data_IF_654054790774
#
_entry.id   IF_654054790774
#
_cell.length_a   1.000
_cell.length_b   1.000
_cell.length_c   1.000
_cell.angle_alpha   90.00
_cell.angle_beta   90.00
_cell.angle_gamma   90.00
#
_symmetry.space_group_name_H-M   'P 1'
#
loop_
_entity.id
_entity.type
_entity.pdbx_description
1 polymer ?
#
# COMPACT_ATOMS: atom_id res chain seq x y z
N UNK A 1 43.79 -7.67 -27.90
CA UNK A 1 42.90 -6.73 -27.02
C UNK A 1 43.33 -6.11 -25.80
N UNK A 2 43.37 -5.56 -25.03
CA UNK A 2 44.37 -5.52 -23.63
C UNK A 2 43.27 -5.63 -22.70
N UNK A 3 42.63 -7.07 -22.20
CA UNK A 3 41.59 -7.19 -21.80
C UNK A 3 41.44 -6.60 -20.35
N UNK A 4 42.48 -5.95 -19.65
CA UNK A 4 42.27 -4.86 -18.41
C UNK A 4 42.02 -3.82 -18.63
N UNK A 5 42.47 -2.62 -20.37
CA UNK A 5 41.31 -2.02 -20.57
C UNK A 5 40.16 -2.07 -20.55
N UNK A 6 39.21 -2.76 -20.90
CA UNK A 6 38.22 -3.21 -21.36
C UNK A 6 37.50 -3.51 -19.58
N UNK A 7 38.19 -4.13 -19.14
CA UNK A 7 37.13 -4.88 -17.55
C UNK A 7 37.40 -3.20 -17.00
N UNK A 8 38.15 -2.18 -17.15
CA UNK A 8 38.00 -1.39 -16.24
C UNK A 8 37.11 -0.24 -17.18
N UNK A 9 37.42 -0.25 -18.30
CA UNK A 9 36.09 0.65 -19.07
C UNK A 9 34.52 -0.10 -18.78
N UNK A 10 34.46 -1.25 -18.57
CA UNK A 10 32.70 -1.71 -18.31
C UNK A 10 32.77 -1.54 -16.86
N UNK A 11 33.75 -1.77 -15.82
CA UNK A 11 33.18 -1.40 -14.29
C UNK A 11 32.94 -0.36 -14.53
N UNK A 12 33.79 0.75 -14.90
CA UNK A 12 33.55 2.28 -14.65
C UNK A 12 32.22 2.56 -14.77
N UNK A 13 31.69 2.43 -16.25
CA UNK A 13 30.10 2.70 -16.35
C UNK A 13 29.29 1.58 -16.40
N UNK A 14 29.63 0.50 -15.86
CA UNK A 14 28.34 -0.49 -14.83
C UNK A 14 28.21 -0.08 -13.83
N UNK A 15 29.32 0.74 -12.90
CA UNK A 15 29.24 1.12 -11.61
C UNK A 15 28.77 2.64 -11.43
N UNK A 16 28.70 3.37 -12.71
CA UNK A 16 27.89 4.85 -12.66
C UNK A 16 26.56 4.26 -12.78
N UNK A 17 26.19 3.34 -13.39
CA UNK A 17 24.53 2.80 -13.85
C UNK A 17 24.07 2.50 -12.41
N UNK A 18 24.84 1.51 -11.73
CA UNK A 18 24.67 0.40 -10.24
C UNK A 18 24.99 1.56 -9.55
N UNK A 19 25.79 2.29 -9.63
CA UNK A 19 26.31 3.21 -7.91
C UNK A 19 25.19 4.21 -8.20
N UNK A 20 24.47 4.54 -8.91
CA UNK A 20 23.06 5.68 -8.77
C UNK A 20 22.03 4.79 -8.03
N UNK A 21 21.76 3.53 -7.85
CA UNK A 21 20.66 2.52 -7.47
C UNK A 21 21.38 2.61 -6.20
N UNK A 22 22.41 1.91 -6.04
CA UNK A 22 22.95 1.73 -4.29
C UNK A 22 22.97 2.92 -3.81
N UNK A 23 22.99 4.27 -4.68
CA UNK A 23 22.81 5.57 -3.64
C UNK A 23 21.50 5.87 -2.99
N UNK A 24 20.35 5.58 -4.16
CA UNK A 24 18.83 5.51 -3.94
C UNK A 24 18.39 4.73 -2.62
N UNK A 25 18.97 3.34 -2.40
CA UNK A 25 19.12 2.09 -1.79
C UNK A 25 19.53 2.81 -0.28
N UNK A 26 20.15 3.12 -0.38
CA UNK A 26 21.43 3.99 0.53
C UNK A 26 20.26 4.80 1.50
N UNK A 27 19.94 5.66 0.72
CA UNK A 27 19.33 7.36 0.72
C UNK A 27 17.64 6.85 1.51
N UNK A 28 17.21 5.71 0.60
CA UNK A 28 15.92 5.67 1.31
C UNK A 28 16.03 4.57 2.91
N UNK A 29 17.09 3.98 2.51
CA UNK A 29 17.42 2.44 4.03
C UNK A 29 17.86 3.40 4.94
N UNK A 30 18.44 4.69 4.78
CA UNK A 30 18.58 5.64 6.27
C UNK A 30 17.19 6.61 6.59
N UNK A 31 16.75 7.13 5.55
CA UNK A 31 15.60 7.32 6.04
C UNK A 31 14.79 6.55 6.48
N UNK A 32 14.12 5.05 6.44
CA UNK A 32 13.73 4.20 6.80
C UNK A 32 14.40 3.56 7.89
N UNK A 33 15.21 3.67 8.53
CA UNK A 33 16.11 3.99 9.87
C UNK A 33 16.19 5.11 10.85
N UNK A 34 15.44 5.96 10.26
CA UNK A 34 15.62 7.52 10.96
C UNK A 34 13.96 7.99 11.54
N UNK A 35 12.71 7.15 10.79
CA UNK A 35 11.29 7.47 10.90
C UNK A 35 11.17 6.34 11.69
N UNK A 36 10.45 6.00 12.59
CA UNK A 36 10.25 5.16 13.18
C UNK A 36 8.72 4.60 12.89
N UNK A 37 8.50 3.17 12.43
CA UNK A 37 7.41 2.43 11.56
C UNK A 37 5.95 2.90 11.85
N UNK A 38 5.48 3.57 13.54
CA UNK A 38 4.17 3.97 14.01
C UNK A 38 4.19 5.17 13.48
N UNK A 39 5.38 6.06 13.66
CA UNK A 39 4.88 7.14 12.48
C UNK A 39 4.54 7.63 11.02
N UNK A 40 5.00 6.48 10.27
CA UNK A 40 4.84 5.73 9.31
C UNK A 40 2.94 5.37 9.19
N UNK A 41 2.69 4.57 9.56
CA UNK A 41 1.79 4.45 9.89
C UNK A 41 0.80 5.19 10.40
N UNK A 42 0.68 6.05 11.30
CA UNK A 42 -0.02 7.03 11.85
C UNK A 42 -1.29 6.52 12.89
N UNK A 43 -0.76 5.17 13.26
CA UNK A 43 -1.89 3.94 14.22
C UNK A 43 -1.92 5.12 15.81
N UNK A 44 -1.24 5.69 15.96
CA UNK A 44 -1.18 7.17 17.61
C UNK A 44 -2.24 8.19 16.82
N UNK A 45 -2.45 8.32 15.56
CA UNK A 45 -3.20 9.46 15.35
C UNK A 45 -4.91 8.92 14.94
N UNK A 46 -5.30 7.52 15.06
CA UNK A 46 -6.87 7.26 14.99
C UNK A 46 -7.01 6.09 15.55
N UNK A 47 -8.06 5.65 16.06
CA UNK A 47 -8.64 4.77 16.19
C UNK A 47 -8.18 3.51 15.39
N UNK A 48 -7.98 2.42 15.61
CA UNK A 48 -8.24 1.08 14.81
C UNK A 48 -9.42 0.82 14.14
N UNK A 49 -9.78 0.59 13.61
CA UNK A 49 -10.83 0.25 12.73
C UNK A 49 -12.14 0.66 13.36
N UNK A 50 -12.79 1.62 13.46
CA UNK A 50 -14.23 1.74 14.15
C UNK A 50 -15.13 1.96 12.41
N UNK A 51 -16.01 1.18 13.19
CA UNK A 51 -17.61 0.93 12.49
C UNK A 51 -17.97 -0.02 12.38
N UNK A 52 -18.05 -1.53 12.93
CA UNK A 52 -18.55 -2.52 13.46
C UNK A 52 -18.29 -2.81 15.16
N UNK A 53 -19.47 -2.58 15.93
CA UNK A 53 -19.57 -3.27 17.07
C UNK A 53 -19.60 -4.69 17.47
N UNK A 54 -19.37 -5.44 18.44
CA UNK A 54 -19.72 -6.63 18.65
C UNK A 54 -21.34 -6.87 18.20
N UNK A 55 -21.90 -7.86 17.54
CA UNK A 55 -23.02 -8.27 17.29
C UNK A 55 -23.11 -9.30 18.55
N UNK A 56 -24.16 -9.56 19.03
CA UNK A 56 -24.98 -10.31 20.17
C UNK A 56 -25.69 -11.02 18.98
N UNK A 57 -25.17 -12.30 18.95
CA UNK A 57 -26.16 -13.60 18.57
C UNK A 57 -27.61 -14.15 18.33
N UNK A 58 -28.20 -13.24 19.57
CA UNK A 58 -29.29 -13.11 20.05
C UNK A 58 -30.35 -13.06 19.11
N UNK A 59 -30.42 -12.53 17.95
CA UNK A 59 -31.48 -11.80 17.02
C UNK A 59 -30.61 -12.47 15.50
N UNK A 60 -30.07 -13.79 15.48
CA UNK A 60 -29.35 -14.27 14.35
C UNK A 60 -30.50 -14.79 13.13
N UNK A 61 -30.68 -14.06 11.98
CA UNK A 61 -31.57 -14.85 10.93
C UNK A 61 -30.74 -15.40 9.94
N UNK A 62 -31.08 -16.09 9.07
CA UNK A 62 -30.09 -16.88 8.19
C UNK A 62 -29.89 -15.96 7.27
N UNK A 63 -29.05 -16.06 6.60
CA UNK A 63 -28.55 -14.64 4.98
C UNK A 63 -29.33 -15.29 4.24
N UNK A 64 -30.00 -16.35 3.59
CA UNK A 64 -30.35 -17.20 2.28
C UNK A 64 -32.22 -16.15 2.11
N UNK A 65 -32.31 -15.78 3.22
CA UNK A 65 -33.91 -14.79 3.42
C UNK A 65 -33.40 -13.54 3.30
N UNK A 66 -32.63 -12.66 3.74
CA UNK A 66 -32.05 -11.38 3.51
C UNK A 66 -31.28 -11.04 2.13
N UNK A 67 -30.53 -11.95 1.83
CA UNK A 67 -29.79 -11.94 0.64
C UNK A 67 -30.86 -12.26 -0.70
N UNK A 68 -31.86 -12.57 -1.30
CA UNK A 68 -33.33 -12.74 -2.00
C UNK A 68 -33.01 -11.45 -3.07
N UNK A 69 -33.79 -9.76 -2.22
CA UNK A 69 -33.57 -8.75 -2.71
C UNK A 69 -32.59 -8.24 -3.76
N UNK A 70 -31.47 -8.46 -2.71
CA UNK A 70 -29.85 -7.81 -3.89
C UNK A 70 -29.55 -8.65 -4.78
N UNK A 71 -30.06 -10.30 -4.50
CA UNK A 71 -29.33 -11.44 -5.80
C UNK A 71 -31.05 -11.34 -6.72
N UNK A 72 -31.96 -10.81 -6.72
CA UNK A 72 -32.86 -10.18 -7.93
C UNK A 72 -32.70 -9.04 -8.34
N UNK A 73 -31.67 -7.69 -7.43
CA UNK A 73 -31.24 -6.77 -8.69
C UNK A 73 -30.34 -7.15 -9.06
N UNK A 74 -29.14 -7.96 -8.75
CA UNK A 74 -27.83 -8.08 -9.39
C UNK A 74 -27.76 -9.84 -9.54
N UNK A 75 -28.47 -10.23 -10.93
CA UNK A 75 -28.62 -11.85 -11.10
C UNK A 75 -27.25 -12.51 -11.46
N UNK A 76 -26.20 -11.85 -11.89
CA UNK A 76 -25.04 -12.07 -12.19
C UNK A 76 -23.93 -12.23 -11.31
N UNK A 77 -24.13 -11.21 -10.17
CA UNK A 77 -23.47 -10.79 -8.36
C UNK A 77 -22.80 -12.92 -8.20
N UNK A 78 -21.89 -12.81 -7.95
CA UNK A 78 -21.14 -13.78 -7.75
C UNK A 78 -20.61 -13.44 -6.17
N UNK A 79 -21.62 -14.27 -5.09
CA UNK A 79 -21.36 -13.63 -3.75
C UNK A 79 -19.61 -14.62 -3.27
N UNK A 80 -18.66 -14.04 -2.61
CA UNK A 80 -17.62 -14.39 -2.45
C UNK A 80 -17.21 -14.73 -0.93
N UNK A 81 -18.31 -13.59 0.10
CA UNK A 81 -18.19 -14.06 1.67
C UNK A 81 -19.61 -13.22 1.81
N UNK A 82 -19.91 -13.99 2.77
CA UNK A 82 -21.35 -12.70 3.87
C UNK A 82 -20.59 -13.24 5.33
N UNK A 83 -20.68 -11.63 6.03
CA UNK A 83 -20.30 -11.59 7.36
C UNK A 83 -21.34 -10.58 8.01
N UNK A 84 -22.15 -11.43 8.80
CA UNK A 84 -22.84 -11.13 9.81
C UNK A 84 -22.06 -9.27 10.62
N UNK A 85 -22.33 -8.06 10.57
CA UNK A 85 -21.98 -7.02 11.65
C UNK A 85 -23.31 -6.19 12.02
N UNK A 86 -22.25 -5.59 12.82
CA UNK A 86 -23.05 -4.47 14.16
C UNK A 86 -22.91 -2.94 13.19
N UNK A 87 -23.73 -2.16 12.84
CA UNK A 87 -23.37 -0.81 12.39
C UNK A 87 -24.45 0.30 12.21
N UNK A 88 -24.30 1.12 13.27
CA UNK A 88 -25.58 2.15 13.50
C UNK A 88 -26.86 1.69 14.42
N UNK A 89 -26.33 0.77 15.05
CA UNK A 89 -27.63 0.56 15.63
C UNK A 89 -28.73 -0.89 15.42
N UNK A 90 -27.87 -1.17 14.04
CA UNK A 90 -28.66 -2.35 13.40
C UNK A 90 -27.73 -3.47 12.79
N UNK A 91 -28.33 -4.56 12.74
CA UNK A 91 -27.39 -5.92 12.09
C UNK A 91 -27.39 -5.97 10.52
N UNK A 92 -26.75 -5.86 10.12
CA UNK A 92 -26.15 -5.85 8.69
C UNK A 92 -25.04 -7.20 8.12
N UNK A 93 -25.34 -7.39 7.03
CA UNK A 93 -24.73 -8.58 5.90
C UNK A 93 -23.82 -7.66 5.07
N UNK A 94 -22.32 -7.96 5.41
CA UNK A 94 -21.44 -7.43 4.92
C UNK A 94 -20.99 -8.40 3.33
N UNK A 95 -21.87 -7.99 2.23
CA UNK A 95 -21.07 -8.73 0.97
C UNK A 95 -19.79 -8.55 0.50
N UNK A 96 -19.08 -9.55 0.25
CA UNK A 96 -18.08 -9.33 -0.70
C UNK A 96 -18.82 -9.88 -2.03
N UNK A 97 -18.61 -9.45 -3.00
CA UNK A 97 -19.08 -9.61 -4.55
C UNK A 97 -18.31 -9.50 -5.61
N UNK A 98 -18.92 -10.40 -6.55
CA UNK A 98 -17.96 -9.82 -8.05
C UNK A 98 -19.26 -9.11 -8.59
N UNK A 99 -18.97 -8.33 -9.38
CA UNK A 99 -20.27 -7.35 -10.39
C UNK A 99 -20.11 -7.06 -11.42
N UNK A 100 -19.87 -8.02 -12.32
CA UNK A 100 -19.41 -7.48 -13.67
C UNK A 100 -18.21 -7.83 -13.56
N UNK A 101 -17.08 -8.86 -12.69
CA UNK A 101 -15.81 -9.45 -12.91
C UNK A 101 -15.74 -8.00 -11.65
N UNK A 102 -15.65 -7.02 -11.39
CA UNK A 102 -15.03 -6.42 -10.22
C UNK A 102 -15.84 -6.55 -8.68
N UNK A 103 -14.63 -6.92 -7.99
CA UNK A 103 -15.21 -6.88 -6.74
C UNK A 103 -15.65 -5.59 -6.11
N UNK A 104 -16.76 -5.13 -5.11
CA UNK A 104 -17.46 -4.63 -4.23
C UNK A 104 -17.71 -5.28 -3.38
N UNK A 105 -18.20 -4.32 -2.61
CA UNK A 105 -18.26 -4.10 -1.08
C UNK A 105 -19.91 -3.93 -1.24
N UNK A 106 -20.54 -4.20 -0.46
CA UNK A 106 -22.54 -4.26 0.17
C UNK A 106 -23.11 -4.34 1.04
N UNK A 107 -24.01 -3.65 1.67
CA UNK A 107 -24.27 -4.03 2.98
C UNK A 107 -25.94 -3.94 2.50
N UNK A 108 -25.92 -5.32 3.25
CA UNK A 108 -27.61 -5.50 3.13
C UNK A 108 -28.05 -5.46 4.61
N UNK A 109 -29.71 -4.99 5.12
CA UNK A 109 -30.26 -4.92 6.51
C UNK A 109 -30.07 -6.82 6.13
N UNK A 110 -29.68 -7.11 7.86
CA UNK A 110 -30.21 -8.43 8.40
C UNK A 110 -31.74 -8.70 8.73
N UNK A 111 -32.51 -8.19 8.90
CA UNK A 111 -33.59 -8.48 9.18
C UNK A 111 -35.02 -8.24 7.49
N UNK A 112 -34.24 -7.27 7.13
CA UNK A 112 -35.69 -6.69 6.15
C UNK A 112 -34.69 -7.07 4.29
N UNK A 113 -33.46 -7.71 4.83
CA UNK A 113 -33.26 -7.88 3.10
C UNK A 113 -32.67 -6.98 2.13
N UNK A 114 -33.03 -5.42 2.69
CA UNK A 114 -32.96 -4.22 1.94
C UNK A 114 -30.84 -3.59 1.72
N UNK A 115 -31.33 -3.25 0.29
CA UNK A 115 -29.54 -2.97 0.69
C UNK A 115 -29.71 -1.45 1.25
N UNK A 116 -28.32 -0.97 2.22
CA UNK A 116 -28.14 -0.09 3.15
C UNK A 116 -27.40 0.76 2.08
N UNK A 117 -28.04 1.88 2.32
CA UNK A 117 -27.54 2.98 0.97
C UNK A 117 -25.88 3.78 1.79
N UNK A 118 -25.09 4.10 0.70
CA UNK A 118 -24.15 4.80 1.09
C UNK A 118 -24.14 5.67 2.39
N UNK A 119 -23.36 6.27 2.62
CA UNK A 119 -23.42 7.50 4.08
C UNK A 119 -23.05 8.83 3.27
N UNK A 120 -23.35 9.63 3.68
CA UNK A 120 -23.59 10.54 3.44
C UNK A 120 -22.19 11.85 3.79
N UNK A 121 -21.93 12.67 3.30
CA UNK A 121 -20.35 13.33 3.31
C UNK A 121 -20.42 13.91 5.03
N UNK A 122 -21.87 14.33 5.52
CA UNK A 122 -21.97 15.03 6.95
C UNK A 122 -21.61 13.56 7.99
N UNK A 123 -22.27 12.01 7.67
CA UNK A 123 -22.12 11.11 7.99
C UNK A 123 -20.79 10.66 8.46
N UNK A 124 -20.27 10.88 7.56
CA UNK A 124 -18.66 9.97 7.23
C UNK A 124 -17.86 11.20 8.06
N UNK A 125 -17.94 12.32 7.97
CA UNK A 125 -17.57 13.59 8.96
C UNK A 125 -17.76 13.38 10.30
N UNK A 126 -19.10 12.98 10.97
CA UNK A 126 -19.10 12.72 12.19
C UNK A 126 -18.52 11.61 12.86
N UNK A 127 -18.28 10.17 12.12
CA UNK A 127 -17.47 9.02 12.33
C UNK A 127 -16.15 9.10 12.14
N UNK A 128 -15.82 10.63 10.90
CA UNK A 128 -13.79 10.59 11.37
C UNK A 128 -13.37 10.92 12.65
N UNK A 129 -14.78 12.00 13.28
CA UNK A 129 -14.37 13.16 14.10
C UNK A 129 -14.65 11.82 15.58
N UNK A 130 -14.88 11.24 15.72
CA UNK A 130 -15.28 10.11 16.45
C UNK A 130 -13.69 8.81 16.78
N UNK A 131 -12.95 8.92 15.55
CA UNK A 131 -11.84 7.84 15.31
C UNK A 131 -10.63 8.70 15.49
N UNK A 132 -10.30 9.86 15.16
CA UNK A 132 -9.38 11.05 15.76
C UNK A 132 -8.68 11.14 17.12
N UNK A 133 -7.23 11.38 17.27
CA UNK A 133 -6.95 11.36 18.97
C UNK A 133 -6.38 12.74 18.69
N UNK A 134 -6.21 13.23 17.91
CA UNK A 134 -5.66 14.84 17.74
C UNK A 134 -7.02 15.63 17.60
N UNK A 135 -6.74 16.79 17.42
CA UNK A 135 -7.26 18.36 17.13
C UNK A 135 -6.68 18.71 16.18
N UNK A 136 -7.57 18.75 14.97
CA UNK A 136 -7.47 19.72 13.45
C UNK A 136 -8.47 19.84 13.21
N UNK A 137 -8.60 21.33 12.29
CA UNK A 137 -9.75 21.27 11.33
C UNK A 137 -10.15 20.39 10.47
N UNK A 138 -11.09 20.10 9.88
CA UNK A 138 -10.90 19.46 8.59
C UNK A 138 -11.12 20.06 7.53
N UNK A 139 -10.25 19.97 6.65
CA UNK A 139 -9.87 20.98 5.55
C UNK A 139 -10.38 20.85 4.47
N UNK A 140 -10.94 19.22 3.97
CA UNK A 140 -11.72 18.66 2.79
C UNK A 140 -12.99 17.52 2.91
N UNK A 141 -13.60 17.15 2.31
CA UNK A 141 -14.15 15.75 2.68
C UNK A 141 -14.77 15.03 0.91
N UNK A 142 -13.78 14.04 0.17
CA UNK A 142 -14.08 14.09 -0.82
C UNK A 142 -14.60 12.26 -1.28
N UNK A 143 -15.32 12.58 -1.70
CA UNK A 143 -15.71 11.21 -2.36
C UNK A 143 -15.03 10.32 -3.49
N UNK A 144 -14.22 9.21 -3.39
CA UNK A 144 -13.28 8.55 -4.33
C UNK A 144 -14.28 7.43 -5.24
N UNK A 145 -14.26 7.78 -5.67
CA UNK A 145 -14.79 6.41 -6.98
C UNK A 145 -14.29 5.78 -8.09
N UNK A 146 -12.80 6.54 -8.28
CA UNK A 146 -12.45 5.41 -9.24
C UNK A 146 -10.50 5.64 -8.48
N UNK A 147 -9.91 4.31 -9.00
CA UNK A 147 -8.67 4.50 -8.11
C UNK A 147 -7.64 4.88 -9.40
N UNK A 148 -6.63 6.05 -9.36
CA UNK A 148 -5.46 6.54 -10.14
C UNK A 148 -4.41 5.69 -9.89
N UNK A 149 -3.10 5.78 -10.90
CA UNK A 149 -1.79 4.69 -10.95
C UNK A 149 -1.37 4.78 -9.43
N UNK A 150 -1.17 6.54 -9.15
CA UNK A 150 -0.52 6.76 -7.77
C UNK A 150 -1.01 7.33 -6.81
N UNK A 151 -2.59 6.82 -7.21
CA UNK A 151 -3.20 6.76 -5.33
C UNK A 151 -2.88 6.25 -4.40
N UNK A 152 -3.45 6.78 -3.18
CA UNK A 152 -2.55 6.32 -1.58
C UNK A 152 -3.76 5.25 -1.07
N UNK A 153 -4.29 4.41 -1.71
CA UNK A 153 -5.22 3.55 -1.21
C UNK A 153 -5.47 2.37 -2.50
N UNK A 154 -4.05 2.06 -2.98
CA UNK A 154 -3.89 1.09 -4.55
C UNK A 154 -4.74 -0.35 -3.38
N UNK A 155 -5.40 -1.20 -4.14
CA UNK A 155 -6.11 -2.64 -3.68
C UNK A 155 -7.32 -2.34 -2.72
N UNK A 156 -7.72 -1.66 -2.10
CA UNK A 156 -9.02 -0.71 -1.69
C UNK A 156 -10.36 -0.77 -2.85
N UNK A 157 -11.22 -1.68 -2.23
CA UNK A 157 -12.76 -1.60 -2.69
C UNK A 157 -13.41 -0.25 -2.30
N UNK A 158 -13.51 0.44 -3.29
CA UNK A 158 -14.30 1.77 -3.83
C UNK A 158 -15.70 1.39 -3.67
N UNK A 159 -16.23 2.88 -3.86
CA UNK A 159 -15.55 3.87 -3.08
C UNK A 159 -15.48 4.40 -1.85
N UNK A 160 -14.45 4.96 -1.74
CA UNK A 160 -13.94 5.88 -0.37
C UNK A 160 -14.13 7.28 -0.12
N UNK A 161 -14.61 7.69 1.15
CA UNK A 161 -14.29 8.91 1.44
C UNK A 161 -12.87 9.33 1.72
N UNK A 162 -12.50 10.17 0.97
CA UNK A 162 -10.78 10.83 1.57
C UNK A 162 -11.24 11.94 2.45
N UNK A 163 -10.40 12.33 3.87
CA UNK A 163 -11.13 12.81 4.71
C UNK A 163 -9.69 14.06 5.31
N UNK A 164 -9.06 15.08 4.57
CA UNK A 164 -7.89 15.60 4.66
C UNK A 164 -7.74 16.88 6.05
N UNK A 165 -6.90 16.66 6.83
CA UNK A 165 -7.03 17.77 7.70
C UNK A 165 -5.78 18.19 7.86
N UNK A 166 -6.08 19.67 8.60
CA UNK A 166 -5.14 21.05 8.81
C UNK A 166 -4.01 20.54 9.78
N UNK A 167 -3.40 19.24 9.69
CA UNK A 167 -2.40 18.49 10.99
C UNK A 167 -0.88 18.81 10.49
N UNK A 168 -0.13 18.98 11.77
CA UNK A 168 1.19 19.31 10.90
C UNK A 168 1.66 17.77 10.76
N UNK A 169 1.25 16.49 10.60
CA UNK A 169 1.28 15.47 9.98
C UNK A 169 1.09 15.20 8.37
N UNK A 170 0.28 15.94 8.28
CA UNK A 170 -0.20 16.48 6.83
C UNK A 170 -0.98 14.92 6.90
N UNK A 171 -2.31 14.80 7.63
CA UNK A 171 -2.92 13.24 7.39
C UNK A 171 -4.47 13.80 6.59
N UNK A 172 -4.24 12.47 6.16
CA UNK A 172 -5.76 11.92 5.34
C UNK A 172 -6.12 10.60 5.94
N UNK A 173 -7.43 10.75 6.20
CA UNK A 173 -8.14 9.40 6.35
C UNK A 173 -8.79 9.01 5.14
N UNK A 174 -8.93 7.47 5.44
CA UNK A 174 -9.41 6.90 4.27
C UNK A 174 -11.01 6.14 5.15
N UNK A 175 -12.19 6.63 4.80
CA UNK A 175 -13.20 5.70 5.28
C UNK A 175 -13.91 4.95 4.22
N UNK A 176 -14.22 4.11 3.69
CA UNK A 176 -15.39 2.97 3.31
C UNK A 176 -16.44 3.77 3.53
N UNK A 177 -17.23 4.05 2.16
CA UNK A 177 -18.37 4.72 1.92
C UNK A 177 -19.72 4.09 2.36
N UNK A 178 -19.68 2.97 3.12
CA UNK A 178 -20.96 2.50 3.08
C UNK A 178 -20.99 1.64 4.49
N UNK A 179 -19.40 1.48 5.27
CA UNK A 179 -19.23 0.95 6.45
C UNK A 179 -18.96 2.13 7.36
N UNK A 180 -17.95 2.73 7.31
CA UNK A 180 -17.29 4.01 7.80
C UNK A 180 -16.07 3.56 8.57
N UNK A 181 -15.90 2.14 8.08
CA UNK A 181 -14.70 2.00 8.29
C UNK A 181 -13.61 2.64 7.88
N UNK A 182 -12.28 2.68 8.38
CA UNK A 182 -11.60 3.07 8.89
C UNK A 182 -10.14 2.56 7.93
N UNK A 183 -10.39 2.58 6.27
CA UNK A 183 -9.54 1.59 5.50
C UNK A 183 -7.94 2.41 5.87
N UNK A 184 -7.95 2.75 5.38
CA UNK A 184 -6.23 3.59 5.54
C UNK A 184 -5.88 5.06 6.42
N UNK A 185 -4.86 5.45 6.60
CA UNK A 185 -4.34 6.36 6.94
C UNK A 185 -3.38 6.87 6.52
N UNK A 186 -3.02 8.24 6.10
CA UNK A 186 -1.75 8.64 4.85
C UNK A 186 -1.51 10.33 5.81
N UNK A 187 0.09 9.84 6.42
CA UNK A 187 0.43 11.32 6.80
C UNK A 187 1.89 11.61 5.64
N UNK A 188 2.58 12.93 5.62
CA UNK A 188 3.55 13.16 4.84
C UNK A 188 4.44 12.44 4.95
N UNK A 189 4.87 11.78 5.89
CA UNK A 189 5.84 10.52 6.30
C UNK A 189 5.46 9.49 5.75
N UNK A 190 3.99 8.78 5.39
CA UNK A 190 3.89 7.15 4.73
C UNK A 190 4.11 7.83 3.07
N UNK A 191 3.74 9.22 2.72
CA UNK A 191 3.96 9.66 1.66
C UNK A 191 5.54 9.30 1.03
N UNK A 192 6.62 10.31 1.83
CA UNK A 192 8.28 10.13 1.53
C UNK A 192 8.29 8.49 1.92
N UNK A 193 7.75 7.74 2.37
CA UNK A 193 8.07 6.13 2.74
C UNK A 193 7.59 5.47 1.54
N UNK A 194 6.51 5.68 1.49
CA UNK A 194 5.57 5.00 -0.36
C UNK A 194 6.64 5.74 -1.76
N UNK A 195 7.16 6.88 -1.40
CA UNK A 195 8.24 6.98 -2.82
C UNK A 195 9.22 6.58 -2.69
N UNK A 196 9.78 6.57 -1.46
CA UNK A 196 11.48 6.13 -1.30
C UNK A 196 11.18 4.63 -1.47
N UNK A 197 9.98 3.98 -0.66
CA UNK A 197 10.13 2.27 -1.02
C UNK A 197 9.89 1.80 -2.74
N UNK A 198 8.79 2.58 -3.12
CA UNK A 198 9.09 2.69 -4.73
C UNK A 198 10.33 2.37 -5.31
N UNK A 199 10.93 3.38 -4.89
CA UNK A 199 12.53 3.61 -5.50
C UNK A 199 13.57 2.58 -5.07
N UNK A 200 13.37 2.41 -3.94
CA UNK A 200 13.97 1.01 -3.09
C UNK A 200 13.18 -0.09 -3.67
N UNK A 201 12.63 -0.95 -3.27
CA UNK A 201 11.93 -1.99 -4.40
C UNK A 201 11.43 -2.01 -5.89
N UNK A 202 11.92 -1.37 -6.13
CA UNK A 202 12.54 -0.47 -7.69
C UNK A 202 11.28 -1.41 -8.94
N UNK A 203 9.76 -1.31 -7.93
CA UNK A 203 8.47 -1.10 -8.39
C UNK A 203 7.63 -0.06 -9.00
N UNK A 204 7.81 0.86 -9.95
CA UNK A 204 7.41 1.78 -10.23
C UNK A 204 5.84 1.76 -10.32
N UNK A 205 5.19 0.12 -10.54
CA UNK A 205 3.86 -0.14 -11.09
C UNK A 205 2.73 0.23 -9.95
N UNK A 206 2.83 -0.79 -9.19
CA UNK A 206 1.91 -1.34 -7.85
C UNK A 206 2.48 -1.15 -6.71
N UNK A 207 3.94 -0.73 -6.97
CA UNK A 207 4.67 -0.17 -5.27
C UNK A 207 4.72 -1.87 -4.11
N UNK A 208 4.20 -2.58 -4.43
CA UNK A 208 3.91 -3.76 -3.73
C UNK A 208 4.75 -4.84 -3.75
N UNK A 209 5.51 -5.28 -4.79
CA UNK A 209 5.63 -6.26 -5.30
C UNK A 209 7.44 -6.25 -5.33
N UNK A 210 7.85 -6.37 -3.97
CA UNK A 210 9.05 -6.98 -3.67
C UNK A 210 9.91 -7.86 -4.67
N UNK A 211 9.35 -8.60 -4.99
CA UNK A 211 9.68 -9.85 -5.86
C UNK A 211 9.55 -9.88 -7.45
N UNK A 212 9.93 -8.76 -8.39
CA UNK A 212 9.61 -7.80 -9.32
C UNK A 212 10.79 -8.44 -9.92
N UNK A 213 10.90 -8.42 -11.50
CA UNK A 213 11.70 -8.65 -12.60
C UNK A 213 13.39 -7.70 -12.35
N UNK A 214 12.62 -6.50 -12.59
CA UNK A 214 13.33 -5.01 -12.76
C UNK A 214 14.72 -5.02 -10.96
N UNK A 215 14.04 -5.52 -10.24
CA UNK A 215 14.94 -5.69 -9.21
C UNK A 215 15.85 -7.19 -8.97
N UNK A 216 15.36 -8.23 -9.23
CA UNK A 216 15.68 -8.98 -9.87
C UNK A 216 17.35 -8.92 -10.64
N UNK A 217 17.01 -8.50 -11.35
CA UNK A 217 18.12 -8.06 -12.59
C UNK A 217 18.84 -7.29 -12.18
N UNK A 218 18.81 -6.00 -10.96
CA UNK A 218 19.83 -5.10 -10.63
C UNK A 218 20.13 -5.90 -9.61
N UNK A 219 20.11 -6.92 -8.58
CA UNK A 219 20.60 -7.41 -8.03
C UNK A 219 21.47 -7.98 -8.20
N UNK A 220 20.92 -9.02 -9.04
CA UNK A 220 22.19 -10.21 -10.17
C UNK A 220 23.60 -9.15 -10.31
N UNK A 221 22.96 -7.61 -11.37
CA UNK A 221 24.07 -7.08 -11.67
C UNK A 221 25.06 -6.47 -10.48
N UNK A 222 24.43 -6.28 -9.35
CA UNK A 222 25.11 -5.99 -8.42
C UNK A 222 26.25 -6.89 -7.77
N UNK A 223 25.50 -8.11 -7.66
CA UNK A 223 26.61 -9.25 -7.43
C UNK A 223 27.92 -9.24 -8.58
N UNK A 224 27.52 -9.13 -9.47
CA UNK A 224 28.46 -8.92 -10.99
C UNK A 224 29.03 -7.88 -10.84
N UNK A 225 28.61 -6.85 -10.54
CA UNK A 225 29.50 -5.65 -10.09
C UNK A 225 30.62 -5.62 -9.06
N UNK A 226 30.49 -6.17 -7.67
CA UNK A 226 30.99 -6.60 -6.61
C UNK A 226 31.82 -7.50 -7.03
N UNK A 227 32.03 -8.94 -7.96
CA UNK A 227 32.97 -9.41 -8.18
C UNK A 227 33.78 -8.66 -9.35
N UNK A 228 33.16 -7.52 -10.26
CA UNK A 228 34.57 -7.57 -11.43
C UNK A 228 35.34 -6.44 -10.18
N UNK A 229 34.53 -5.97 -9.13
CA UNK A 229 35.68 -4.95 -8.09
C UNK A 229 36.51 -6.03 -7.52
N UNK A 230 36.49 -6.67 -7.35
CA UNK A 230 37.54 -7.94 -6.43
C UNK A 230 38.18 -8.34 -7.79
N UNK A 231 37.93 -8.14 -8.83
CA UNK A 231 38.83 -8.96 -10.38
C UNK A 231 39.68 -7.75 -10.61
N UNK A 232 38.92 -5.64 -10.88
CA UNK A 232 39.92 -4.56 -10.98
C UNK A 232 41.04 -5.01 -9.36
N UNK A 233 40.84 -5.11 -8.01
CA UNK A 233 41.59 -5.39 -7.04
C UNK A 233 42.92 -6.14 -7.31
N UNK A 234 42.59 -7.37 -7.48
CA UNK A 234 43.29 -8.52 -8.13
C UNK A 234 44.23 -7.65 -9.16
N UNK A 235 43.96 -7.49 -10.28
CA UNK A 235 44.77 -7.29 -11.58
C UNK A 235 45.96 -6.06 -11.23
N UNK A 236 45.18 -5.20 -10.22
CA UNK A 236 45.99 -3.67 -9.54
C UNK A 236 46.79 -4.19 -8.35
N UNK A 237 46.40 -5.23 -7.76
CA UNK A 237 47.33 -5.46 -6.53
C UNK A 237 48.73 -5.55 -7.03
N UNK A 238 50.05 -4.79 -6.73
CA UNK A 238 51.54 -5.14 -6.77
C UNK A 238 51.91 -6.43 -7.10
N UNK A 239 51.36 -7.61 -5.66
CA UNK A 239 51.74 -8.69 -5.86
C UNK A 239 51.71 -9.23 -7.09
N UNK A 240 50.40 -9.16 -7.63
CA UNK A 240 50.31 -10.03 -9.64
C UNK A 240 51.30 -9.06 -10.33
N UNK A 241 51.52 -8.02 -10.38
CA UNK A 241 52.21 -7.63 -11.40
C UNK A 241 53.47 -7.89 -11.46
N UNK A 242 54.45 -7.73 -10.16
CA UNK A 242 55.54 -8.26 -9.92
C UNK A 242 55.44 -9.96 -10.42
N UNK A 243 54.76 -10.23 -10.72
CA UNK A 243 54.44 -11.89 -10.99
C UNK A 243 54.63 -12.18 -12.08
N UNK A 244 54.02 -11.04 -12.80
CA UNK A 244 53.76 -11.06 -14.28
C UNK A 244 54.98 -10.56 -14.98
N UNK A 245 56.02 -9.40 -14.17
CA UNK A 245 56.80 -9.06 -14.82
C UNK A 245 57.91 -9.82 -14.52
N UNK A 246 58.03 -10.89 -13.89
CA UNK A 246 58.90 -11.99 -13.55
C UNK A 246 59.14 -13.31 -14.34
N UNK A 247 57.75 -13.41 -15.42
CA UNK A 247 57.38 -14.30 -16.77
C UNK A 247 57.70 -13.75 -18.04
N UNK A 248 58.32 -13.02 -17.93
CA UNK A 248 58.55 -12.04 -19.72
C UNK A 248 60.06 -11.74 -19.30
#
# INVERSE_FOLDING_TARGET
MNSARIVRKTHRWAGLVIGIQLLLWTISGFYFSLIPIDEIHGDHLAMPAGGFEPTALENFQAPGLALNPFMSQHPAAVIESVTLKHLRGRDVYRLRALLDGKPVNRLVDAHTGRPVEMMQTTEAELIAAQLIKFTAPLSSIELVESVEVDSEFRGRVLPLYRLKYEHESGISLYLDAWTGELVARRTSYWRGFDFLWMLHIMDYDERDDFNNNFLRVFAFSGILFVISGFVLWLLSTRFMQKRRNRRI
#
